data_IF_959662226021
#
_entry.id   IF_959662226021
#
_cell.length_a   1.000
_cell.length_b   1.000
_cell.length_c   1.000
_cell.angle_alpha   90.00
_cell.angle_beta   90.00
_cell.angle_gamma   90.00
#
_symmetry.space_group_name_H-M   'P 1'
#
loop_
_entity.id
_entity.type
_entity.pdbx_description
1 polymer ?
#
# COMPACT_ATOMS: atom_id res chain seq x y z
N UNK A 1 -21.06 -10.51 4.85
CA UNK A 1 -20.12 -10.79 4.36
C UNK A 1 -19.32 -9.46 4.24
N UNK A 2 -18.27 -8.63 4.60
CA UNK A 2 -17.24 -7.67 4.46
C UNK A 2 -17.13 -8.09 3.21
N UNK A 3 -16.89 -7.41 2.04
CA UNK A 3 -16.07 -7.33 1.17
C UNK A 3 -14.82 -7.17 1.62
N UNK A 4 -12.97 -7.88 0.97
CA UNK A 4 -11.95 -8.20 1.44
C UNK A 4 -11.32 -7.58 0.35
N UNK A 5 -10.49 -6.89 -0.13
CA UNK A 5 -8.84 -6.72 -0.77
C UNK A 5 -7.90 -7.13 -0.51
N UNK A 6 -7.45 -7.95 -1.39
CA UNK A 6 -6.12 -8.85 -1.39
C UNK A 6 -4.96 -7.71 -1.19
N UNK A 7 -4.24 -7.09 -0.77
CA UNK A 7 -3.19 -6.01 -0.99
C UNK A 7 -1.46 -6.49 -0.22
N UNK A 8 -0.77 -5.95 -0.28
CA UNK A 8 0.12 -6.51 0.48
C UNK A 8 1.31 -7.03 -0.82
N UNK A 9 1.81 -7.85 -0.35
CA UNK A 9 3.11 -8.87 -0.64
C UNK A 9 2.83 -9.86 -1.00
N UNK A 10 1.30 -10.39 -1.05
CA UNK A 10 0.71 -11.31 -1.99
C UNK A 10 0.15 -10.76 -3.13
N UNK A 11 -0.33 -9.93 -2.92
CA UNK A 11 -0.97 -9.13 -4.20
C UNK A 11 0.22 -8.96 -5.28
N UNK A 12 1.37 -8.09 -4.51
CA UNK A 12 2.22 -8.29 -5.89
C UNK A 12 2.52 -9.48 -6.19
N UNK A 13 3.00 -10.12 -5.78
CA UNK A 13 3.50 -11.61 -6.08
C UNK A 13 2.46 -11.92 -7.15
N UNK A 14 1.04 -12.04 -6.73
CA UNK A 14 0.12 -12.40 -7.86
C UNK A 14 0.48 -11.81 -9.31
N UNK A 15 1.45 -10.18 -9.12
CA UNK A 15 1.41 -9.40 -10.13
C UNK A 15 3.16 -10.05 -10.63
N UNK A 16 3.83 -11.08 -10.43
CA UNK A 16 4.92 -11.21 -10.44
C UNK A 16 6.18 -10.95 -10.08
N UNK A 17 5.73 -10.32 -8.71
CA UNK A 17 6.95 -9.69 -8.18
C UNK A 17 7.56 -11.23 -7.31
N UNK A 18 9.10 -11.20 -7.13
CA UNK A 18 9.63 -12.04 -7.04
C UNK A 18 10.20 -12.18 -5.29
N UNK A 19 9.89 -11.15 -4.95
CA UNK A 19 9.87 -10.48 -3.18
C UNK A 19 8.91 -11.84 -2.52
N UNK A 20 9.69 -12.66 -1.69
CA UNK A 20 8.95 -13.74 -0.76
C UNK A 20 8.58 -12.41 0.31
N UNK A 21 7.03 -12.99 0.68
CA UNK A 21 6.31 -12.80 2.04
C UNK A 21 5.80 -14.51 2.34
N UNK A 22 5.25 -14.16 3.50
CA UNK A 22 4.44 -15.15 4.18
C UNK A 22 3.08 -14.23 4.73
N UNK A 23 3.17 -13.35 4.77
CA UNK A 23 2.63 -12.17 5.26
C UNK A 23 1.21 -12.00 4.59
N UNK A 24 -0.04 -12.28 4.88
CA UNK A 24 -1.66 -11.86 4.08
C UNK A 24 -2.15 -11.26 4.70
N UNK A 25 -2.16 -9.90 3.71
CA UNK A 25 -2.82 -8.41 3.85
C UNK A 25 -4.19 -8.35 3.32
N UNK A 26 -5.46 -8.05 4.21
CA UNK A 26 -6.07 -7.77 3.13
C UNK A 26 -7.15 -6.46 3.85
N UNK A 27 -7.43 -5.59 2.87
CA UNK A 27 -7.83 -3.90 3.20
C UNK A 27 -9.46 -4.31 3.09
N UNK A 28 -10.20 -4.02 3.93
CA UNK A 28 -11.53 -3.60 4.78
C UNK A 28 -12.21 -2.69 5.07
N UNK A 29 -13.78 -2.18 5.75
CA UNK A 29 -14.31 -1.42 5.62
C UNK A 29 -15.08 -2.38 6.67
N UNK A 30 -14.46 -1.78 7.79
CA UNK A 30 -15.21 -2.59 9.16
C UNK A 30 -16.24 -1.54 9.95
N UNK A 31 -17.45 -1.41 9.33
CA UNK A 31 -17.97 0.12 10.72
C UNK A 31 -18.49 -0.12 12.09
N UNK A 32 -18.16 -1.44 12.40
CA UNK A 32 -18.00 -1.52 13.99
C UNK A 32 -17.17 -1.27 14.87
N UNK A 33 -15.80 -0.72 13.53
CA UNK A 33 -15.14 -0.58 14.80
C UNK A 33 -14.17 0.81 13.81
N UNK A 34 -13.59 1.72 14.75
CA UNK A 34 -12.53 2.54 14.15
C UNK A 34 -10.57 1.98 13.89
N UNK A 35 -10.89 0.75 14.51
CA UNK A 35 -9.37 0.58 14.47
C UNK A 35 -8.87 -0.01 13.43
N UNK A 36 -7.60 0.95 12.82
CA UNK A 36 -7.15 0.45 11.42
C UNK A 36 -6.43 -0.62 11.38
N UNK A 37 -5.13 -1.02 12.17
CA UNK A 37 -4.56 -2.07 11.91
C UNK A 37 -5.06 -3.17 12.86
N UNK A 38 -5.77 -4.32 12.22
CA UNK A 38 -6.57 -5.13 12.88
C UNK A 38 -4.97 -7.19 12.73
N UNK A 39 -5.06 -7.64 13.46
CA UNK A 39 -4.09 -8.67 13.18
C UNK A 39 -5.21 -9.52 14.25
N UNK A 40 -5.31 -11.22 13.22
CA UNK A 40 -6.14 -12.02 13.33
C UNK A 40 -5.28 -13.81 13.03
N UNK A 41 -4.35 -14.12 13.76
CA UNK A 41 -3.67 -15.25 13.25
C UNK A 41 -2.52 -14.97 12.51
N UNK A 42 -2.35 -15.46 11.38
CA UNK A 42 -1.84 -14.97 10.42
C UNK A 42 -1.69 -13.96 9.30
N UNK A 43 -3.11 -13.19 9.46
CA UNK A 43 -3.86 -12.13 8.69
C UNK A 43 -3.67 -10.87 8.85
N UNK A 44 -3.38 -10.05 8.16
CA UNK A 44 -3.84 -8.37 9.39
C UNK A 44 -4.68 -8.23 8.23
N UNK A 45 -5.06 -7.21 8.92
CA UNK A 45 -6.07 -6.36 8.11
C UNK A 45 -5.74 -5.04 8.09
N UNK A 46 -6.21 -4.17 7.43
CA UNK A 46 -5.84 -2.73 7.20
C UNK A 46 -7.71 -2.50 6.98
N UNK A 47 -8.01 -1.70 8.32
CA UNK A 47 -9.28 -1.37 8.43
C UNK A 47 -9.77 0.46 8.07
N UNK A 48 -10.43 0.49 6.48
CA UNK A 48 -10.48 1.75 5.72
C UNK A 48 -11.59 2.83 6.59
N UNK A 49 -12.09 1.82 7.28
CA UNK A 49 -13.06 2.95 8.54
C UNK A 49 -12.32 3.96 9.41
N UNK A 50 -11.32 3.76 10.04
CA UNK A 50 -10.11 4.08 10.56
C UNK A 50 -9.46 5.43 9.67
N UNK A 51 -9.51 5.31 8.69
CA UNK A 51 -8.03 6.13 7.99
C UNK A 51 -9.12 6.65 6.74
N UNK A 52 -9.27 8.11 6.10
CA UNK A 52 -9.14 8.67 5.12
C UNK A 52 -8.73 8.34 4.40
N UNK A 53 -7.84 7.88 4.00
CA UNK A 53 -6.66 7.91 2.99
C UNK A 53 -7.24 6.33 2.53
N UNK A 54 -7.37 5.14 3.55
CA UNK A 54 -7.19 3.92 3.56
C UNK A 54 -9.03 3.59 2.60
N UNK A 55 -9.65 4.71 3.34
CA UNK A 55 -11.22 4.93 2.91
C UNK A 55 -11.27 4.85 1.25
N UNK A 56 -10.54 6.30 1.01
CA UNK A 56 -10.29 6.05 -0.61
C UNK A 56 -9.67 5.15 -1.71
N UNK A 57 -9.04 4.47 -0.99
CA UNK A 57 -8.38 3.50 -1.49
C UNK A 57 -9.42 2.52 -1.55
N UNK A 58 -10.22 1.78 -0.29
CA UNK A 58 -11.08 1.43 -0.99
C UNK A 58 -11.96 1.77 -1.50
N UNK A 59 -12.54 2.27 -2.03
CA UNK A 59 -13.77 3.14 -2.65
C UNK A 59 -13.20 2.93 -4.00
N UNK A 60 -12.05 3.00 -4.12
CA UNK A 60 -11.35 3.03 -5.55
C UNK A 60 -11.24 1.54 -5.90
N UNK A 61 -11.31 0.68 -5.16
CA UNK A 61 -11.14 -0.83 -5.41
C UNK A 61 -12.17 -1.69 -5.74
N UNK A 62 -12.96 -1.24 -4.30
CA UNK A 62 -14.32 -1.48 -4.35
C UNK A 62 -15.09 -2.88 -5.72
N UNK A 63 -15.27 -3.53 -4.73
CA UNK A 63 -15.47 -5.06 -5.86
C UNK A 63 -14.73 -5.95 -6.60
N UNK A 64 -13.45 -5.59 -6.34
CA UNK A 64 -12.54 -6.00 -7.07
C UNK A 64 -12.02 -6.82 -5.55
N UNK A 65 -11.34 -8.65 -6.17
CA UNK A 65 -10.58 -9.32 -4.52
C UNK A 65 -9.68 -9.31 -4.56
N UNK A 66 -8.64 -8.14 -5.51
CA UNK A 66 -7.07 -8.09 -5.23
C UNK A 66 -7.38 -6.48 -5.86
N UNK A 67 -6.35 -5.96 -5.39
CA UNK A 67 -5.59 -4.45 -5.41
C UNK A 67 -5.37 -3.79 -6.97
N UNK A 68 -5.45 -3.35 -7.35
CA UNK A 68 -4.81 -2.89 -8.88
C UNK A 68 -3.56 -2.35 -8.84
N UNK A 69 -2.36 -2.51 -9.64
CA UNK A 69 -1.39 -1.82 -9.29
C UNK A 69 -1.02 -0.43 -8.90
N UNK A 70 -1.74 0.23 -9.29
CA UNK A 70 -2.08 1.31 -8.80
C UNK A 70 -2.02 2.01 -7.54
N UNK A 71 -3.36 0.75 -6.53
CA UNK A 71 -3.73 1.21 -5.40
C UNK A 71 -2.69 0.60 -4.59
N UNK A 72 -2.10 -0.77 -4.97
CA UNK A 72 -1.04 -1.20 -4.66
C UNK A 72 0.24 -0.28 -4.15
N UNK A 73 0.58 0.66 -5.14
CA UNK A 73 1.56 1.29 -4.92
C UNK A 73 1.04 2.37 -4.13
N UNK A 74 0.07 3.10 -4.28
CA UNK A 74 -0.63 4.08 -3.14
C UNK A 74 -0.47 3.83 -1.80
N UNK A 75 -0.65 2.50 -1.83
CA UNK A 75 -0.39 1.59 -0.02
C UNK A 75 1.00 1.64 0.61
N UNK A 76 1.43 1.52 -0.88
CA UNK A 76 3.40 1.07 -0.26
C UNK A 76 4.15 2.25 -0.24
N UNK A 77 3.70 3.41 -1.30
CA UNK A 77 3.96 4.89 -0.70
C UNK A 77 3.43 5.39 0.77
N UNK A 78 2.38 5.15 0.80
CA UNK A 78 2.09 5.68 2.60
C UNK A 78 2.98 5.01 3.35
N UNK A 79 2.70 3.49 3.05
CA UNK A 79 3.50 3.04 3.96
C UNK A 79 5.53 2.72 4.08
N UNK A 80 5.70 3.82 3.56
CA UNK A 80 7.26 4.04 2.75
C UNK A 80 7.24 4.74 3.78
N UNK A 81 6.78 5.92 3.97
CA UNK A 81 6.51 7.30 4.44
C UNK A 81 6.40 6.91 5.68
N UNK A 82 5.92 6.43 6.46
CA UNK A 82 5.17 5.81 7.61
C UNK A 82 6.74 5.33 8.75
N UNK A 83 7.20 4.33 7.51
CA UNK A 83 8.48 3.73 8.16
C UNK A 83 9.49 4.45 8.25
N UNK A 84 9.75 5.51 7.24
CA UNK A 84 10.59 6.77 7.38
C UNK A 84 10.28 7.11 8.25
N UNK A 85 9.39 7.88 9.06
CA UNK A 85 9.24 8.81 9.73
C UNK A 85 9.53 7.98 11.25
N UNK A 86 9.46 6.67 11.39
CA UNK A 86 9.41 5.48 12.48
C UNK A 86 11.03 4.88 12.20
N UNK A 87 11.98 5.67 11.43
CA UNK A 87 13.07 4.64 11.07
C UNK A 87 13.42 3.46 11.11
N UNK A 88 12.28 2.70 10.70
CA UNK A 88 12.14 1.69 10.42
C UNK A 88 13.26 0.88 9.12
N UNK A 89 14.18 0.45 8.98
CA UNK A 89 14.96 0.62 7.69
C UNK A 89 14.75 0.15 7.22
N UNK A 90 14.40 -1.47 7.73
CA UNK A 90 14.19 -2.82 6.82
C UNK A 90 12.86 -2.90 6.12
N UNK A 91 11.90 -1.96 6.55
CA UNK A 91 10.19 -1.97 5.81
C UNK A 91 10.67 -0.97 4.66
N UNK A 92 11.49 -0.06 5.30
CA UNK A 92 11.65 1.01 3.76
C UNK A 92 12.20 0.45 3.12
N UNK A 93 13.23 -0.50 2.95
CA UNK A 93 13.63 -1.14 1.97
C UNK A 93 12.71 -1.96 1.16
N UNK A 94 11.98 -2.77 1.92
CA UNK A 94 10.87 -3.35 1.62
C UNK A 94 9.81 -2.53 0.82
N UNK A 95 9.31 -1.79 1.16
CA UNK A 95 8.43 -0.74 0.33
C UNK A 95 8.95 0.26 -0.99
N UNK A 96 10.59 0.13 -0.69
CA UNK A 96 10.73 1.11 -1.78
C UNK A 96 11.46 -0.15 -2.88
N UNK A 97 11.89 -1.60 -2.83
CA UNK A 97 11.29 -2.63 -3.50
C UNK A 97 9.96 -2.74 -4.35
N UNK A 98 9.40 -2.98 -3.37
CA UNK A 98 8.27 -3.08 -4.30
C UNK A 98 7.25 -1.79 -4.81
N UNK A 99 7.39 -0.63 -4.43
CA UNK A 99 7.09 0.44 -5.48
C UNK A 99 7.85 0.56 -6.56
N UNK A 100 9.63 0.61 -6.47
CA UNK A 100 10.25 0.37 -7.72
C UNK A 100 9.61 -0.39 -8.65
N UNK A 101 9.21 -1.83 -8.35
CA UNK A 101 8.43 -3.23 -9.16
C UNK A 101 7.23 -2.38 -9.81
N UNK A 102 6.31 -1.77 -8.93
CA UNK A 102 5.12 -1.54 -9.67
C UNK A 102 5.41 -0.11 -10.64
N UNK A 103 6.42 0.60 -10.24
CA UNK A 103 6.97 1.87 -11.23
C UNK A 103 7.67 0.83 -12.47
N UNK A 104 8.46 0.34 -12.21
CA UNK A 104 9.07 -0.34 -13.25
C UNK A 104 7.93 -1.42 -14.61
N UNK A 105 7.03 -2.11 -13.97
CA UNK A 105 6.22 -2.68 -14.57
C UNK A 105 4.82 -2.08 -15.12
N UNK A 106 3.75 -1.08 -14.31
CA UNK A 106 3.03 -1.20 -14.24
C UNK A 106 3.01 0.94 -14.78
N UNK A 107 3.93 1.53 -14.29
CA UNK A 107 4.42 2.65 -14.52
C UNK A 107 3.40 3.54 -13.10
N UNK A 108 3.51 3.21 -12.30
CA UNK A 108 2.79 3.75 -11.74
C UNK A 108 3.22 4.95 -10.86
N UNK A 109 2.43 6.23 -10.24
CA UNK A 109 2.87 7.50 -9.72
C UNK A 109 1.92 7.94 -8.63
N UNK A 110 2.49 8.77 -7.94
CA UNK A 110 1.49 9.26 -6.55
C UNK A 110 0.50 9.82 -7.28
N UNK A 111 -0.97 9.69 -6.85
CA UNK A 111 -2.05 10.10 -7.70
C UNK A 111 -3.02 10.83 -6.12
N UNK A 112 -3.22 9.58 -5.55
CA UNK A 112 -4.03 9.61 -3.94
C UNK A 112 -3.34 9.84 -2.78
N UNK A 113 -2.14 9.24 -3.05
CA UNK A 113 -1.33 9.49 -1.32
C UNK A 113 -0.83 10.82 -1.38
N UNK A 114 -0.67 11.54 -2.22
CA UNK A 114 -0.11 12.75 -2.62
C UNK A 114 -1.00 13.90 -1.67
N UNK A 115 -2.26 13.71 -1.30
CA UNK A 115 -3.25 14.73 -0.42
C UNK A 115 -2.90 14.29 0.71
N UNK A 116 -2.10 12.61 1.19
CA UNK A 116 -1.96 12.47 2.66
C UNK A 116 -0.73 12.60 3.22
N UNK A 117 0.24 13.28 2.39
CA UNK A 117 1.48 12.86 3.08
C UNK A 117 2.02 14.85 2.90
N UNK A 118 2.81 15.09 3.38
CA UNK A 118 3.49 16.68 2.76
C UNK A 118 4.34 16.33 2.04
N UNK A 119 4.36 17.55 1.95
CA UNK A 119 5.15 18.02 0.70
C UNK A 119 6.77 17.77 0.10
N UNK A 120 7.56 17.94 1.16
CA UNK A 120 9.00 16.79 1.81
C UNK A 120 8.82 15.66 1.41
N UNK A 121 7.95 14.97 1.98
CA UNK A 121 7.63 13.10 1.84
C UNK A 121 6.87 13.05 0.53
N UNK A 122 6.25 13.49 -0.27
CA UNK A 122 5.47 13.47 -1.76
C UNK A 122 7.53 13.68 -2.73
N UNK A 123 8.16 14.69 -2.38
CA UNK A 123 9.38 14.63 -2.78
C UNK A 123 10.08 13.49 -2.73
N UNK A 124 10.26 12.69 -1.85
CA UNK A 124 11.32 11.78 -1.72
C UNK A 124 10.50 10.68 -2.61
N UNK A 125 8.68 10.22 -2.77
CA UNK A 125 8.23 9.49 -3.05
C UNK A 125 8.20 9.78 -4.81
N UNK A 126 8.99 11.00 -5.30
CA UNK A 126 8.93 11.28 -6.58
C UNK A 126 10.21 11.03 -7.01
N UNK A 127 11.13 11.20 -6.20
CA UNK A 127 12.46 11.15 -6.40
C UNK A 127 12.88 9.38 -6.79
N UNK A 128 12.16 8.71 -5.98
CA UNK A 128 12.20 7.16 -6.07
C UNK A 128 11.34 6.61 -7.52
N UNK A 129 10.24 7.16 -7.91
CA UNK A 129 9.82 7.39 -9.06
C UNK A 129 10.60 7.66 -10.41
N UNK A 130 11.18 9.05 -10.29
CA UNK A 130 11.76 9.26 -11.12
C UNK A 130 13.48 8.39 -11.37
N UNK A 131 13.29 7.38 -10.32
CA UNK A 131 15.04 7.09 -10.21
C UNK A 131 14.28 6.05 -11.13
N UNK A 132 13.45 5.48 -11.50
CA UNK A 132 13.30 4.03 -12.05
C UNK A 132 12.69 3.96 -13.37
N UNK A 133 12.39 5.39 -13.97
CA UNK A 133 11.65 5.46 -15.30
C UNK A 133 12.63 5.52 -16.59
N UNK A 134 14.52 5.46 -16.41
CA UNK A 134 15.14 5.60 -16.71
C UNK A 134 15.78 3.91 -17.12
#
# INVERSE_FOLDING_TARGET
MQDQILIGGQALRNLGSDRYTSDVDYLINDLSTTETFICSEAIDYINANGNKFFAEIFKAEKGNLEATPQSLFELKAYAFVQHCQNFNWSKVDSCEYDMKFLVRNFGCSPKTVKNYISSGELSEVVKLVNSVKH
#
